data_IF_984847092738
#
_entry.id   IF_984847092738
#
_cell.length_a   1.000
_cell.length_b   1.000
_cell.length_c   1.000
_cell.angle_alpha   90.00
_cell.angle_beta   90.00
_cell.angle_gamma   90.00
#
_symmetry.space_group_name_H-M   'P 1'
#
loop_
_entity.id
_entity.type
_entity.pdbx_description
1 polymer ?
#
# COMPACT_ATOMS: atom_id res chain seq x y z
N UNK A 1 -6.85 16.35 -10.65
CA UNK A 1 -7.24 14.77 -11.21
C UNK A 1 -6.55 13.69 -10.15
N UNK A 2 -7.50 13.59 -8.93
CA UNK A 2 -7.25 12.68 -7.91
C UNK A 2 -7.29 11.22 -8.05
N UNK A 3 -5.99 10.97 -8.38
CA UNK A 3 -5.63 9.27 -8.40
C UNK A 3 -6.07 8.49 -6.94
N UNK A 4 -7.50 8.12 -7.32
CA UNK A 4 -8.12 7.04 -6.90
C UNK A 4 -7.20 6.30 -6.11
N UNK A 5 -7.79 5.92 -4.87
CA UNK A 5 -7.25 5.00 -3.63
C UNK A 5 -7.32 3.84 -4.19
N UNK A 6 -6.37 3.18 -4.90
CA UNK A 6 -6.08 1.69 -5.76
C UNK A 6 -5.46 0.67 -4.72
N UNK A 7 -6.54 0.36 -3.95
CA UNK A 7 -5.87 -0.70 -3.04
C UNK A 7 -5.85 -1.77 -3.89
N UNK A 8 -4.85 -2.28 -4.79
CA UNK A 8 -4.26 -3.20 -5.16
C UNK A 8 -3.34 -4.25 -4.05
N UNK A 9 -3.15 -5.33 -4.45
CA UNK A 9 -2.03 -5.91 -3.47
C UNK A 9 -1.39 -5.28 -3.73
N UNK A 10 -0.32 -4.44 -3.07
CA UNK A 10 1.00 -4.25 -3.44
C UNK A 10 1.83 -5.47 -4.20
N UNK A 11 2.30 -5.49 -5.22
CA UNK A 11 2.88 -6.14 -6.31
C UNK A 11 4.29 -5.54 -5.99
N UNK A 12 5.27 -6.24 -6.49
CA UNK A 12 7.26 -6.34 -6.20
C UNK A 12 6.87 -4.97 -7.58
N UNK A 13 6.45 -4.53 -8.67
CA UNK A 13 6.51 -3.72 -9.44
C UNK A 13 6.10 -2.03 -9.16
N UNK A 14 5.18 -2.08 -8.16
CA UNK A 14 4.40 -0.92 -7.38
C UNK A 14 5.26 -0.54 -6.23
N UNK A 15 6.46 -1.40 -5.92
CA UNK A 15 6.79 -1.00 -4.63
C UNK A 15 8.29 -0.51 -5.43
N UNK A 16 9.06 -1.03 -6.50
CA UNK A 16 10.10 -0.76 -7.26
C UNK A 16 9.60 1.06 -7.78
N UNK A 17 8.45 1.25 -8.58
CA UNK A 17 7.85 2.45 -8.60
C UNK A 17 7.64 3.42 -7.57
N UNK A 18 7.43 3.04 -6.34
CA UNK A 18 7.01 3.90 -5.00
C UNK A 18 8.78 4.16 -4.90
N UNK A 19 10.33 3.72 -4.20
CA UNK A 19 10.94 3.65 -4.16
C UNK A 19 11.87 4.66 -5.14
N UNK A 20 11.47 4.47 -6.83
CA UNK A 20 11.86 5.35 -7.68
C UNK A 20 11.60 6.70 -7.42
N UNK A 21 10.08 7.11 -6.96
CA UNK A 21 9.65 7.83 -6.54
C UNK A 21 10.00 8.58 -5.23
N UNK A 22 10.44 7.64 -4.10
CA UNK A 22 10.95 8.21 -2.94
C UNK A 22 12.76 8.59 -3.22
N UNK A 23 13.14 8.07 -3.94
CA UNK A 23 14.56 8.25 -4.38
C UNK A 23 14.73 9.39 -4.90
N UNK A 24 14.10 9.99 -6.02
CA UNK A 24 13.60 11.15 -6.69
C UNK A 24 13.40 12.51 -5.55
N UNK A 25 12.64 12.15 -4.51
CA UNK A 25 11.68 13.47 -3.50
C UNK A 25 13.27 13.37 -3.03
N UNK A 26 14.03 12.64 -2.54
CA UNK A 26 15.18 12.70 -1.66
C UNK A 26 16.32 13.11 -2.07
N UNK A 27 16.45 13.18 -3.63
CA UNK A 27 17.53 14.16 -4.30
C UNK A 27 16.80 15.15 -4.59
N UNK A 28 16.01 15.78 -4.54
CA UNK A 28 15.24 17.41 -4.41
C UNK A 28 14.84 18.12 -3.33
N UNK A 29 15.11 17.22 -1.90
CA UNK A 29 15.37 18.12 -0.44
C UNK A 29 16.70 19.22 -0.30
N UNK A 30 16.00 19.79 0.11
CA UNK A 30 17.49 20.89 0.24
C UNK A 30 18.21 20.41 1.47
N UNK A 31 19.76 21.05 1.01
CA UNK A 31 20.79 20.17 2.19
C UNK A 31 20.66 20.48 3.56
N UNK A 32 19.56 21.27 3.69
CA UNK A 32 19.30 21.85 5.48
C UNK A 32 18.70 20.12 6.25
N UNK A 33 17.67 19.72 4.82
CA UNK A 33 17.05 18.57 5.69
C UNK A 33 17.48 17.27 5.42
N UNK A 34 18.39 17.10 4.15
CA UNK A 34 19.39 16.05 4.09
C UNK A 34 20.45 15.67 5.49
N UNK A 35 20.63 14.58 5.78
CA UNK A 35 21.70 14.02 6.54
C UNK A 35 22.69 14.85 6.59
N UNK A 36 23.38 15.62 7.77
CA UNK A 36 24.45 16.73 7.31
C UNK A 36 25.78 15.98 7.18
N UNK A 37 26.50 15.11 6.52
CA UNK A 37 27.07 14.64 6.31
C UNK A 37 28.41 15.18 7.11
N UNK A 38 29.08 15.08 6.46
CA UNK A 38 30.80 15.72 6.94
C UNK A 38 30.54 17.23 6.51
N UNK A 39 30.42 17.84 7.79
CA UNK A 39 30.51 19.76 7.95
C UNK A 39 32.15 20.06 8.13
N UNK A 40 32.62 21.19 7.57
CA UNK A 40 33.61 21.63 7.81
C UNK A 40 33.08 22.24 9.01
N UNK A 41 34.17 21.87 10.38
CA UNK A 41 33.92 23.14 11.54
C UNK A 41 34.76 24.40 11.65
N UNK A 42 35.39 24.61 10.47
CA UNK A 42 36.22 25.35 10.28
C UNK A 42 35.06 26.73 10.12
N UNK A 43 35.70 27.96 10.68
CA UNK A 43 34.72 29.37 9.77
C UNK A 43 34.42 29.47 9.01
N UNK A 44 33.18 30.10 8.39
CA UNK A 44 33.44 30.72 7.31
C UNK A 44 34.48 31.72 6.82
N UNK A 45 34.65 31.33 6.09
CA UNK A 45 36.11 32.53 5.87
C UNK A 45 35.20 33.61 4.89
N UNK A 46 35.66 34.88 5.72
CA UNK A 46 34.86 36.05 5.89
C UNK A 46 35.53 36.98 4.77
N UNK A 47 34.99 37.25 3.36
CA UNK A 47 35.59 37.66 2.14
C UNK A 47 35.11 39.07 2.11
N UNK A 48 36.13 40.09 2.04
CA UNK A 48 35.40 41.32 2.23
C UNK A 48 34.33 41.51 0.36
N UNK A 49 33.67 42.41 0.49
CA UNK A 49 32.75 42.29 -0.80
C UNK A 49 33.77 42.94 -1.93
N UNK A 50 34.43 43.34 -2.00
CA UNK A 50 35.68 43.15 -3.22
C UNK A 50 36.35 42.52 -3.89
N UNK A 51 36.54 40.93 -3.01
CA UNK A 51 36.73 39.80 -3.40
C UNK A 51 35.60 39.02 -3.72
N UNK A 52 34.53 39.51 -3.48
CA UNK A 52 33.24 38.47 -3.49
C UNK A 52 32.70 37.66 -4.79
N UNK A 53 33.23 38.72 -6.18
CA UNK A 53 33.19 39.02 -7.61
C UNK A 53 33.01 37.29 -7.95
N UNK A 54 32.01 36.62 -7.99
CA UNK A 54 32.18 34.84 -8.63
C UNK A 54 32.46 34.08 -7.78
N UNK A 55 32.38 34.42 -6.26
CA UNK A 55 32.32 33.04 -5.27
C UNK A 55 31.33 32.41 -5.26
N UNK A 56 30.14 33.09 -4.71
CA UNK A 56 28.74 32.60 -4.78
C UNK A 56 28.24 32.64 -6.05
N UNK A 57 28.04 31.00 -6.41
CA UNK A 57 27.64 29.85 -7.13
C UNK A 57 25.97 30.22 -7.04
N UNK A 58 25.89 31.17 -8.14
CA UNK A 58 23.95 30.84 -8.14
C UNK A 58 23.51 29.58 -7.56
N UNK A 59 22.92 29.40 -6.94
CA UNK A 59 22.66 28.51 -5.97
C UNK A 59 20.81 28.01 -7.04
N UNK A 60 21.17 27.43 -7.83
CA UNK A 60 19.79 27.08 -8.69
C UNK A 60 18.65 26.58 -8.26
N UNK A 61 17.49 27.42 -8.64
CA UNK A 61 16.29 27.19 -8.11
C UNK A 61 15.33 25.87 -7.55
N UNK A 62 15.75 25.07 -6.59
CA UNK A 62 15.44 24.12 -6.44
C UNK A 62 13.59 23.80 -6.40
N UNK A 63 13.01 23.06 -7.35
CA UNK A 63 11.61 22.51 -6.59
C UNK A 63 11.70 22.16 -5.40
N UNK A 64 10.75 22.63 -4.43
CA UNK A 64 11.05 21.88 -2.70
C UNK A 64 9.45 20.61 -3.25
N UNK A 65 10.24 19.49 -3.06
CA UNK A 65 8.69 18.26 -3.16
C UNK A 65 8.02 18.73 -1.83
N UNK A 66 6.41 18.17 -2.65
CA UNK A 66 5.25 18.20 -1.60
C UNK A 66 4.82 17.88 -0.36
N UNK A 67 4.74 17.87 0.09
CA UNK A 67 4.54 17.15 1.58
C UNK A 67 3.96 15.84 1.74
N UNK A 68 3.04 15.68 0.67
CA UNK A 68 2.72 14.01 0.29
C UNK A 68 3.89 13.57 -0.17
N UNK A 69 4.55 13.47 -0.84
CA UNK A 69 5.82 12.80 -1.29
C UNK A 69 6.68 12.44 -0.50
N UNK A 70 6.35 13.81 0.69
CA UNK A 70 8.10 13.49 1.53
C UNK A 70 7.24 12.39 2.40
N UNK A 71 5.75 11.83 2.81
CA UNK A 71 5.02 11.13 3.58
C UNK A 71 5.41 9.78 3.34
N UNK A 72 5.56 9.70 1.96
CA UNK A 72 5.22 8.60 0.87
C UNK A 72 6.82 8.36 0.96
N UNK A 73 7.49 9.05 0.74
CA UNK A 73 8.92 8.79 0.58
C UNK A 73 9.46 8.07 2.30
N UNK A 74 9.00 8.58 3.39
CA UNK A 74 9.71 8.19 4.42
C UNK A 74 8.68 6.89 4.93
N UNK A 75 7.48 6.73 4.31
CA UNK A 75 6.85 5.59 4.11
C UNK A 75 7.75 4.22 3.28
N UNK A 76 8.29 4.83 2.59
CA UNK A 76 9.28 3.81 2.26
C UNK A 76 10.69 2.94 2.35
N UNK A 77 11.17 4.73 3.41
CA UNK A 77 12.47 4.17 4.06
C UNK A 77 12.05 3.48 5.36
N UNK A 78 11.15 3.45 5.73
CA UNK A 78 11.07 2.21 7.43
C UNK A 78 10.30 1.03 6.10
N UNK A 79 10.01 0.79 4.99
CA UNK A 79 10.09 -0.53 4.73
C UNK A 79 11.50 -0.82 4.08
N UNK A 80 12.66 -0.30 4.29
CA UNK A 80 13.87 -0.96 4.19
C UNK A 80 14.56 -1.40 5.73
N UNK A 81 13.92 -1.09 6.32
CA UNK A 81 14.31 -1.85 7.88
C UNK A 81 13.57 -2.95 7.88
N UNK A 82 12.31 -3.57 7.24
CA UNK A 82 11.53 -4.65 7.38
C UNK A 82 12.68 -5.81 6.15
N UNK A 83 13.87 -5.92 5.97
CA UNK A 83 15.11 -6.80 5.18
C UNK A 83 16.20 -6.65 5.73
N UNK A 84 16.96 -7.13 5.14
CA UNK A 84 18.53 -6.84 5.63
C UNK A 84 19.35 -6.01 4.68
N UNK A 85 20.07 -5.51 5.98
CA UNK A 85 20.65 -3.71 5.43
C UNK A 85 21.87 -4.18 4.02
N UNK A 86 22.30 -4.94 3.89
CA UNK A 86 22.94 -5.28 2.64
C UNK A 86 21.71 -5.41 1.54
N UNK A 87 20.65 -6.43 1.62
CA UNK A 87 20.00 -6.13 0.82
C UNK A 87 18.92 -4.46 0.78
N UNK A 88 18.62 -3.89 1.79
CA UNK A 88 18.25 -2.86 1.61
C UNK A 88 18.97 -1.53 0.67
N UNK A 89 20.36 -1.86 1.07
CA UNK A 89 21.77 -1.32 0.37
C UNK A 89 21.45 -1.32 -1.32
N UNK A 90 20.85 -2.54 -1.84
CA UNK A 90 21.01 -2.67 -3.16
C UNK A 90 19.72 -2.64 -3.63
N UNK A 91 18.26 -2.55 -2.62
CA UNK A 91 17.45 -1.74 -3.06
C UNK A 91 17.46 -0.28 -3.25
N UNK A 92 18.25 0.39 -2.66
CA UNK A 92 18.31 1.54 -2.45
C UNK A 92 19.08 1.85 -3.84
N UNK A 93 20.24 1.56 -4.19
CA UNK A 93 21.02 1.97 -5.26
C UNK A 93 19.94 1.77 -6.47
N UNK A 94 19.51 0.51 -6.48
CA UNK A 94 18.61 0.61 -7.57
C UNK A 94 17.77 1.62 -8.27
N UNK A 95 16.95 2.09 -7.01
CA UNK A 95 16.12 3.13 -6.74
C UNK A 95 16.43 4.39 -7.10
N UNK A 96 17.71 4.92 -7.02
CA UNK A 96 18.45 5.69 -7.08
C UNK A 96 19.06 5.79 -8.47
N UNK A 97 19.10 4.81 -9.25
CA UNK A 97 18.83 4.77 -10.97
C UNK A 97 20.57 4.10 -11.19
N UNK A 98 21.23 3.24 -10.17
CA UNK A 98 22.50 3.09 -9.88
C UNK A 98 23.01 2.05 -11.35
N UNK A 99 23.37 2.08 -12.25
CA UNK A 99 23.76 0.64 -13.24
C UNK A 99 24.07 -0.12 -11.83
N UNK A 100 23.49 -1.55 -12.77
CA UNK A 100 24.01 -2.93 -12.06
C UNK A 100 25.37 -2.91 -11.68
N UNK A 101 26.23 -2.49 -12.68
CA UNK A 101 27.53 -2.76 -12.10
C UNK A 101 28.18 -2.15 -10.82
N UNK A 102 27.56 -0.90 -10.95
CA UNK A 102 27.84 0.08 -10.00
C UNK A 102 27.46 -0.43 -8.33
N UNK A 103 26.31 -1.21 -8.80
CA UNK A 103 25.40 -1.54 -7.27
C UNK A 103 26.32 -2.49 -7.11
N UNK A 104 26.78 -3.49 -7.98
CA UNK A 104 27.61 -4.72 -7.47
C UNK A 104 29.10 -4.52 -7.35
N UNK A 105 29.91 -2.91 -7.48
CA UNK A 105 30.90 -2.99 -6.77
C UNK A 105 30.82 -2.45 -5.33
N UNK A 106 29.69 -1.71 -5.46
CA UNK A 106 29.06 -0.63 -3.81
C UNK A 106 29.16 -2.03 -2.59
N UNK A 107 28.24 -2.88 -3.20
CA UNK A 107 27.73 -3.82 -2.24
C UNK A 107 28.53 -5.41 -2.37
N UNK A 108 29.83 -5.11 -3.51
CA UNK A 108 30.32 -6.31 -3.40
C UNK A 108 30.10 -7.58 -3.46
N UNK A 109 29.13 -7.83 -4.37
CA UNK A 109 28.62 -8.76 -4.83
C UNK A 109 28.47 -9.27 -6.53
N UNK A 110 28.56 -10.27 -6.76
CA UNK A 110 28.56 -10.78 -8.20
C UNK A 110 27.42 -10.19 -8.68
N UNK A 111 26.89 -10.07 -9.82
CA UNK A 111 25.78 -9.73 -11.03
C UNK A 111 24.76 -10.38 -10.49
N UNK A 112 24.62 -11.77 -10.59
CA UNK A 112 23.83 -12.57 -10.51
C UNK A 112 22.90 -12.65 -9.02
N UNK A 113 23.87 -12.40 -8.02
CA UNK A 113 23.53 -12.67 -6.67
C UNK A 113 23.29 -11.17 -6.20
N UNK A 114 23.40 -10.00 -6.98
CA UNK A 114 22.81 -8.84 -6.62
C UNK A 114 21.21 -8.63 -6.74
N UNK A 115 21.09 -9.57 -8.05
CA UNK A 115 19.35 -9.62 -8.80
C UNK A 115 18.99 -10.28 -8.29
N UNK A 116 19.24 -11.75 -7.86
CA UNK A 116 18.70 -12.53 -6.87
C UNK A 116 17.94 -11.56 -5.69
N UNK A 117 18.98 -11.23 -4.76
CA UNK A 117 19.09 -10.84 -4.01
C UNK A 117 18.07 -9.53 -4.00
N UNK A 118 17.94 -8.85 -4.66
CA UNK A 118 17.01 -7.67 -4.90
C UNK A 118 15.39 -7.82 -5.39
N UNK A 119 15.16 -9.16 -6.12
CA UNK A 119 13.93 -9.53 -6.12
C UNK A 119 13.56 -10.12 -5.37
N UNK A 120 14.09 -10.92 -4.61
CA UNK A 120 14.13 -11.52 -3.00
C UNK A 120 13.59 -10.20 -2.41
N UNK A 121 14.11 -9.38 -1.96
CA UNK A 121 14.13 -8.42 -1.36
C UNK A 121 12.53 -7.47 -1.31
N UNK A 122 12.20 -7.28 -2.41
CA UNK A 122 11.28 -6.71 -3.20
C UNK A 122 9.92 -7.62 -2.84
N UNK A 123 9.93 -9.15 -2.90
CA UNK A 123 9.27 -9.98 -2.65
C UNK A 123 8.70 -10.55 -1.10
N UNK A 124 9.79 -10.02 -0.40
CA UNK A 124 9.82 -10.26 1.14
C UNK A 124 9.09 -8.83 1.31
N UNK A 125 9.57 -7.52 1.03
CA UNK A 125 8.36 -6.43 1.24
C UNK A 125 6.63 -6.95 0.51
N UNK A 126 6.57 -6.93 -0.43
CA UNK A 126 5.39 -6.96 -0.57
C UNK A 126 4.58 -8.07 0.53
N UNK A 127 5.21 -9.03 0.58
CA UNK A 127 4.74 -10.43 1.40
C UNK A 127 4.66 -9.72 2.87
N UNK A 128 5.33 -8.54 3.20
CA UNK A 128 5.05 -8.18 4.93
C UNK A 128 3.93 -7.45 4.94
N UNK A 129 3.94 -6.35 3.95
CA UNK A 129 2.73 -5.27 3.47
C UNK A 129 1.71 -5.74 3.76
N UNK A 130 1.87 -6.79 2.18
CA UNK A 130 0.29 -7.87 2.48
C UNK A 130 -0.49 -8.16 3.48
N UNK A 131 0.82 -8.71 4.53
CA UNK A 131 0.07 -9.44 5.59
C UNK A 131 -0.30 -8.00 6.78
N UNK A 132 0.51 -7.37 7.21
CA UNK A 132 0.04 -5.79 7.42
C UNK A 132 -1.75 -5.62 7.12
N UNK A 133 -1.58 -5.25 6.21
CA UNK A 133 -2.67 -4.76 5.95
C UNK A 133 -4.00 -6.14 5.93
N UNK A 134 -3.55 -7.16 5.76
CA UNK A 134 -4.75 -8.18 6.21
C UNK A 134 -4.76 -8.20 8.03
N UNK A 135 -3.81 -7.98 8.60
CA UNK A 135 -3.93 -7.99 10.07
C UNK A 135 -4.92 -6.58 10.61
N UNK A 136 -4.55 -5.40 9.59
CA UNK A 136 -5.17 -4.23 10.14
C UNK A 136 -6.85 -4.26 9.78
N UNK A 137 -7.00 -5.20 8.30
CA UNK A 137 -8.92 -5.29 8.09
C UNK A 137 -9.11 -5.77 9.09
N UNK A 138 -8.72 -7.04 9.59
CA UNK A 138 -9.38 -8.21 11.01
C UNK A 138 -9.48 -7.64 11.98
N UNK A 139 -8.74 -6.65 12.10
CA UNK A 139 -9.27 -5.53 13.67
C UNK A 139 -9.88 -4.51 13.13
N UNK A 140 -10.02 -4.34 11.83
CA UNK A 140 -11.05 -3.11 11.62
C UNK A 140 -12.51 -3.70 11.03
N UNK A 141 -12.74 -4.97 11.38
CA UNK A 141 -13.96 -5.68 10.87
C UNK A 141 -14.52 -6.04 11.90
N UNK A 142 -16.34 -5.04 12.21
CA UNK A 142 -16.56 -5.29 12.99
C UNK A 142 -17.35 -6.57 13.54
N UNK A 143 -17.17 -6.92 15.02
CA UNK A 143 -17.73 -8.42 15.33
C UNK A 143 -18.94 -8.43 14.44
N UNK A 144 -19.83 -9.29 14.00
CA UNK A 144 -20.86 -9.62 13.00
C UNK A 144 -21.58 -9.05 14.88
N UNK A 145 -22.75 -8.07 14.75
CA UNK A 145 -23.38 -8.27 16.27
C UNK A 145 -23.99 -9.77 16.65
N UNK A 146 -23.76 -9.98 17.68
CA UNK A 146 -23.76 -11.68 18.05
C UNK A 146 -25.67 -11.59 17.84
N UNK A 147 -25.99 -11.99 16.96
CA UNK A 147 -27.39 -12.62 16.48
C UNK A 147 -27.62 -13.15 17.79
N UNK A 148 -28.12 -12.69 19.11
CA UNK A 148 -29.22 -13.49 20.21
C UNK A 148 -29.74 -14.12 18.97
N UNK A 149 -29.59 -15.68 19.69
CA UNK A 149 -30.76 -16.44 18.62
C UNK A 149 -31.96 -16.04 19.07
N UNK A 150 -33.20 -15.79 18.26
CA UNK A 150 -34.27 -14.79 18.56
C UNK A 150 -34.97 -15.78 18.81
N UNK A 151 -35.45 -15.38 20.70
CA UNK A 151 -36.89 -16.19 21.05
C UNK A 151 -37.90 -16.24 19.60
N UNK A 152 -38.01 -17.73 19.36
CA UNK A 152 -39.06 -17.63 18.11
C UNK A 152 -40.26 -17.11 18.95
N UNK A 153 -41.28 -16.38 18.20
CA UNK A 153 -42.34 -15.72 19.04
C UNK A 153 -43.32 -17.26 18.11
N UNK A 154 -44.29 -17.54 18.91
CA UNK A 154 -45.01 -18.29 18.53
C UNK A 154 -46.14 -17.79 18.38
N UNK A 155 -46.11 -17.90 16.66
CA UNK A 155 -46.80 -17.30 15.88
C UNK A 155 -48.10 -18.45 15.47
N UNK A 156 -48.89 -17.73 15.49
CA UNK A 156 -50.91 -18.70 16.10
C UNK A 156 -50.84 -19.82 15.36
N UNK A 157 -50.87 -20.81 15.30
CA UNK A 157 -51.53 -21.80 14.97
C UNK A 157 -53.00 -21.54 14.36
N UNK A 158 -53.29 -20.48 13.94
CA UNK A 158 -54.65 -20.36 13.51
C UNK A 158 -55.23 -20.10 11.61
N UNK A 159 -54.18 -20.89 10.73
CA UNK A 159 -54.01 -20.20 9.54
C UNK A 159 -53.73 -21.77 8.87
N UNK A 160 -54.48 -23.31 9.46
CA UNK A 160 -53.90 -24.09 8.70
C UNK A 160 -55.45 -25.20 8.63
N UNK A 161 -56.82 -24.14 9.35
CA UNK A 161 -57.97 -24.81 9.08
C UNK A 161 -58.64 -24.57 8.00
N UNK A 162 -58.51 -23.45 7.29
CA UNK A 162 -59.31 -22.60 5.86
C UNK A 162 -58.48 -23.37 4.76
N UNK A 163 -57.50 -23.87 4.40
CA UNK A 163 -57.17 -24.94 3.24
C UNK A 163 -57.51 -26.33 3.47
N UNK A 164 -58.31 -26.88 4.34
CA UNK A 164 -58.85 -27.70 4.27
C UNK A 164 -60.32 -27.87 4.06
N UNK A 165 -60.86 -26.99 4.41
CA UNK A 165 -62.28 -26.94 3.87
C UNK A 165 -62.26 -26.45 2.19
N UNK A 166 -61.43 -26.04 1.55
CA UNK A 166 -60.96 -25.90 0.33
C UNK A 166 -61.04 -26.90 -0.98
N UNK A 167 -60.84 -27.84 -0.06
CA UNK A 167 -59.80 -29.17 -0.50
C UNK A 167 -61.16 -29.90 -0.95
N UNK A 168 -62.52 -29.99 -0.29
CA UNK A 168 -63.07 -30.71 -0.48
C UNK A 168 -64.62 -30.45 -1.33
N UNK A 169 -64.61 -29.34 -2.39
CA UNK A 169 -65.52 -29.10 -3.24
C UNK A 169 -64.64 -28.33 -4.52
N UNK A 170 -64.61 -29.69 -4.88
CA UNK A 170 -64.21 -29.77 -6.67
C UNK A 170 -65.37 -31.27 -6.98
N UNK A 171 -66.67 -30.59 -8.04
CA UNK A 171 -67.08 -31.49 -8.74
C UNK A 171 -67.10 -32.56 -8.95
N UNK A 172 -68.68 -33.18 -9.50
CA UNK A 172 -68.96 -34.04 -9.92
C UNK A 172 -70.36 -33.90 -10.66
N UNK A 173 -70.53 -32.72 -11.65
CA UNK A 173 -71.57 -33.66 -12.14
C UNK A 173 -71.00 -34.60 -13.22
N UNK A 174 -72.55 -35.52 -13.80
CA UNK A 174 -73.39 -35.84 -14.53
C UNK A 174 -73.82 -37.00 -14.41
N UNK A 175 -74.94 -37.02 -15.08
CA UNK A 175 -76.09 -37.47 -15.89
C UNK A 175 -76.84 -38.71 -15.86
N UNK A 176 -78.23 -38.94 -15.60
CA UNK A 176 -78.83 -39.95 -16.09
C UNK A 176 -79.86 -40.64 -15.26
N UNK A 177 -81.37 -40.56 -15.29
CA UNK A 177 -82.12 -40.85 -16.53
C UNK A 177 -83.45 -41.56 -16.08
N UNK A 178 -83.86 -41.26 -17.12
CA UNK A 178 -85.93 -41.87 -16.55
C UNK A 178 -86.32 -41.33 -15.39
N UNK A 179 -88.27 -41.45 -15.35
CA UNK A 179 -88.94 -41.48 -16.46
C UNK A 179 -90.10 -42.13 -16.55
N UNK A 180 -91.40 -42.01 -16.15
CA UNK A 180 -92.70 -42.65 -15.71
C UNK A 180 -93.01 -42.75 -14.83
#
# INVERSE_FOLDING_TARGET
>A
MTLKENRMTLTPRNIEDRFEEAAWTLRRQPDKDRPRGYRSAWPQVVHEAKHAYGYTEVAPMRVIPSAAAITRMEECLDWLRLIDPEDARIVWLRAEGARWRQVCIRAGVVRSTAWRRWAAALLTIAKKLNMQAKSTRKLKAPNPPAATPGTIPRESAAKLEDEVQNALNFGRDTSSGSGA
#
